data_IF_973690194203
#
_entry.id   IF_973690194203
#
_cell.length_a   1.000
_cell.length_b   1.000
_cell.length_c   1.000
_cell.angle_alpha   90.00
_cell.angle_beta   90.00
_cell.angle_gamma   90.00
#
_symmetry.space_group_name_H-M   'P 1'
#
loop_
_entity.id
_entity.type
_entity.pdbx_description
1 polymer ?
#
# COMPACT_ATOMS: atom_id res chain seq x y z
N UNK A 1 3.00 14.11 28.15
CA UNK A 1 2.51 14.29 26.63
C UNK A 1 1.08 14.58 26.80
N UNK A 2 1.01 16.23 25.88
CA UNK A 2 -0.96 16.31 26.39
C UNK A 2 -2.12 14.97 25.32
N UNK A 3 -3.32 14.86 24.98
CA UNK A 3 -3.40 13.95 24.49
C UNK A 3 -3.87 14.60 23.11
N UNK A 4 -4.35 16.14 22.88
CA UNK A 4 -4.38 16.64 21.88
C UNK A 4 -3.24 16.62 20.94
N UNK A 5 -2.22 16.72 21.47
CA UNK A 5 -0.97 16.62 20.09
C UNK A 5 -0.76 15.25 20.03
N UNK A 6 -1.28 14.61 20.90
CA UNK A 6 -0.96 12.80 20.24
C UNK A 6 -1.40 13.02 18.85
N UNK A 7 -2.88 13.33 19.15
CA UNK A 7 -3.72 13.28 17.25
C UNK A 7 -3.34 14.01 16.35
N UNK A 8 -2.35 15.29 16.61
CA UNK A 8 -2.03 16.24 15.90
C UNK A 8 -0.66 15.83 15.25
N UNK A 9 0.08 14.73 16.00
CA UNK A 9 1.49 14.27 15.37
C UNK A 9 1.41 13.20 14.16
N UNK A 10 0.50 12.74 14.96
CA UNK A 10 0.10 11.29 14.37
C UNK A 10 -0.68 11.09 12.96
N UNK A 11 -0.25 11.12 11.67
CA UNK A 11 -1.31 10.31 10.69
C UNK A 11 -1.34 9.36 10.16
N UNK A 12 -2.95 9.01 9.87
CA UNK A 12 -3.38 7.62 9.50
C UNK A 12 -2.35 7.01 8.41
N UNK A 13 -2.01 6.05 7.48
CA UNK A 13 -1.68 5.58 6.72
C UNK A 13 -2.96 5.80 5.75
N UNK A 14 -2.81 6.27 4.73
CA UNK A 14 -3.73 6.61 3.64
C UNK A 14 -2.28 6.10 2.13
N UNK A 15 -3.42 5.47 1.29
CA UNK A 15 -3.02 5.05 -0.33
C UNK A 15 -4.01 4.70 -0.53
N UNK A 16 -3.60 4.97 -2.32
CA UNK A 16 -4.31 4.47 -3.64
C UNK A 16 -3.55 2.93 -3.31
N UNK A 17 -4.33 1.69 -4.20
CA UNK A 17 -4.13 0.90 -5.15
C UNK A 17 -5.03 0.54 -6.24
N UNK A 18 -4.30 0.52 -7.08
CA UNK A 18 -4.58 0.43 -8.52
C UNK A 18 -3.96 -1.14 -9.10
N UNK A 19 -4.84 -1.74 -8.91
CA UNK A 19 -4.66 -3.91 -9.80
C UNK A 19 -5.37 -3.54 -10.99
N UNK A 20 -4.82 -4.45 -11.63
CA UNK A 20 -5.24 -4.88 -13.11
C UNK A 20 -4.80 -6.35 -13.22
N UNK A 21 -6.16 -7.09 -13.15
CA UNK A 21 -6.13 -8.53 -13.32
C UNK A 21 -6.79 -9.30 -14.49
N UNK A 22 -6.14 -10.16 -15.05
CA UNK A 22 -6.10 -11.15 -15.90
C UNK A 22 -6.75 -12.33 -15.50
N UNK A 23 -7.75 -12.75 -16.00
CA UNK A 23 -8.35 -14.50 -15.97
C UNK A 23 -8.95 -15.51 -16.94
N UNK A 24 -8.34 -16.22 -16.85
CA UNK A 24 -8.29 -17.18 -17.58
C UNK A 24 -10.40 -17.74 -18.15
N UNK A 25 -10.28 -18.23 -19.21
CA UNK A 25 -11.99 -18.75 -19.62
C UNK A 25 -12.00 -19.58 -18.52
N UNK A 26 -11.89 -20.18 -17.61
CA UNK A 26 -12.44 -20.86 -16.35
C UNK A 26 -12.64 -20.59 -15.22
N UNK A 27 -12.25 -18.89 -15.44
CA UNK A 27 -12.43 -18.21 -14.11
C UNK A 27 -10.67 -17.89 -13.02
N UNK A 28 -10.04 -18.45 -13.44
CA UNK A 28 -8.66 -18.69 -12.68
C UNK A 28 -7.76 -16.99 -12.52
N UNK A 29 -7.25 -16.61 -11.73
CA UNK A 29 -6.43 -15.32 -11.82
C UNK A 29 -5.22 -15.93 -12.28
N UNK A 30 -4.71 -15.42 -13.28
CA UNK A 30 -3.19 -16.09 -14.26
C UNK A 30 -2.49 -14.73 -14.19
N UNK A 31 -3.11 -13.56 -14.13
CA UNK A 31 -1.51 -12.62 -14.23
C UNK A 31 -2.07 -11.08 -13.51
N UNK A 32 -1.37 -10.66 -12.88
CA UNK A 32 -1.95 -9.36 -12.15
C UNK A 32 -0.56 -8.31 -11.93
N UNK A 33 -1.10 -7.03 -12.63
CA UNK A 33 -0.41 -6.13 -12.75
C UNK A 33 -0.79 -5.18 -11.50
N UNK A 34 -0.16 -4.77 -10.27
CA UNK A 34 -0.50 -3.91 -9.22
C UNK A 34 0.67 -2.72 -8.93
N UNK A 35 -0.26 -1.56 -8.82
CA UNK A 35 0.69 -0.19 -8.41
C UNK A 35 -0.11 -0.25 -6.82
N UNK A 36 1.02 0.05 -5.71
CA UNK A 36 0.31 0.94 -4.35
C UNK A 36 0.90 1.53 -4.04
N UNK A 37 0.36 3.38 -3.64
CA UNK A 37 0.90 4.17 -3.69
C UNK A 37 0.32 4.06 -2.24
N UNK A 38 1.09 4.80 -1.34
CA UNK A 38 0.92 4.59 0.10
C UNK A 38 1.95 5.71 0.71
N UNK A 39 1.23 7.19 1.41
CA UNK A 39 1.30 7.93 2.12
C UNK A 39 2.57 7.93 3.34
N UNK A 40 3.84 8.36 3.22
CA UNK A 40 4.66 8.27 4.24
C UNK A 40 4.34 9.30 5.45
N UNK A 41 4.07 10.26 5.05
CA UNK A 41 4.03 11.91 5.84
C UNK A 41 5.21 12.39 5.62
N UNK A 42 5.50 13.12 6.14
CA UNK A 42 6.94 14.09 5.79
C UNK A 42 8.22 13.00 6.39
N UNK A 43 8.17 11.93 6.53
CA UNK A 43 9.35 11.22 6.48
C UNK A 43 8.99 10.13 5.53
N UNK A 44 10.34 9.36 5.01
CA UNK A 44 9.98 8.21 4.15
C UNK A 44 10.22 7.25 5.45
N UNK A 45 9.47 5.85 4.78
CA UNK A 45 9.60 4.66 5.73
C UNK A 45 8.19 4.33 6.10
N UNK A 46 6.91 4.31 5.12
CA UNK A 46 5.72 3.35 5.08
C UNK A 46 5.56 2.11 4.72
N UNK A 47 4.43 1.66 5.11
CA UNK A 47 4.36 0.02 5.58
C UNK A 47 4.42 -0.24 4.22
N UNK A 48 4.89 0.04 3.32
CA UNK A 48 5.13 -0.44 1.53
C UNK A 48 5.13 -2.27 1.54
N UNK A 49 6.49 -2.25 1.91
CA UNK A 49 6.69 -3.80 2.24
C UNK A 49 5.59 -4.64 2.77
N UNK A 50 4.65 -4.47 3.57
CA UNK A 50 4.20 -5.66 4.50
C UNK A 50 2.70 -5.36 3.37
N UNK A 51 2.12 -3.85 3.12
CA UNK A 51 1.64 -3.97 2.25
C UNK A 51 1.26 -4.43 0.43
N UNK A 52 2.71 -4.22 -0.27
CA UNK A 52 2.93 -5.41 -0.92
C UNK A 52 2.75 -7.04 -1.21
N UNK A 53 3.17 -7.44 0.00
CA UNK A 53 3.05 -8.62 0.43
C UNK A 53 1.47 -8.87 0.58
N UNK A 54 0.99 -8.42 1.18
CA UNK A 54 -0.75 -8.89 1.17
C UNK A 54 -1.75 -8.31 0.52
N UNK A 55 -1.60 -8.02 -0.53
CA UNK A 55 -1.88 -6.77 -1.33
C UNK A 55 -2.71 -8.03 -2.63
N UNK A 56 -3.00 -9.48 -2.33
CA UNK A 56 -3.52 -10.25 -3.23
C UNK A 56 -3.76 -11.59 -2.44
N UNK A 57 -4.25 -11.19 -1.19
CA UNK A 57 -4.47 -12.34 -0.17
C UNK A 57 -3.74 -13.79 -0.69
N UNK A 58 -4.33 -14.97 -0.11
CA UNK A 58 -3.67 -15.61 0.00
C UNK A 58 -4.26 -16.69 -1.92
N UNK A 59 -4.06 -15.63 -2.74
CA UNK A 59 -4.47 -16.36 -4.00
C UNK A 59 -3.25 -16.22 -4.86
N UNK A 60 -3.08 -17.36 -5.50
CA UNK A 60 -1.77 -17.83 -6.71
C UNK A 60 -1.89 -16.97 -7.69
N UNK A 61 -0.78 -16.63 -8.15
CA UNK A 61 -0.66 -15.77 -9.26
C UNK A 61 0.59 -16.70 -10.39
N UNK A 62 0.49 -16.57 -11.42
CA UNK A 62 1.44 -17.57 -12.57
C UNK A 62 2.67 -15.99 -12.99
N UNK A 63 1.75 -14.83 -13.37
CA UNK A 63 2.90 -13.99 -14.06
C UNK A 63 2.62 -12.78 -12.53
N UNK A 64 3.45 -11.96 -11.39
CA UNK A 64 3.01 -11.22 -10.98
C UNK A 64 4.05 -10.24 -10.71
N UNK A 65 3.32 -8.63 -10.99
CA UNK A 65 4.41 -7.97 -10.78
C UNK A 65 3.37 -6.67 -10.25
N UNK A 66 4.21 -6.35 -8.87
CA UNK A 66 3.68 -5.40 -8.23
C UNK A 66 4.62 -3.81 -7.89
N UNK A 67 4.03 -2.84 -8.20
CA UNK A 67 4.81 -1.86 -7.83
C UNK A 67 4.61 -0.82 -6.53
N UNK A 68 5.26 -1.04 -5.57
CA UNK A 68 5.10 -0.35 -4.47
C UNK A 68 6.03 1.45 -3.97
N UNK A 69 4.94 2.09 -3.86
CA UNK A 69 5.47 3.89 -4.12
C UNK A 69 5.42 4.23 -2.30
N UNK A 70 6.47 4.78 -2.15
CA UNK A 70 6.59 5.29 -0.93
C UNK A 70 6.71 6.73 -0.82
N UNK A 71 5.57 7.79 -0.52
CA UNK A 71 4.83 9.34 -1.30
C UNK A 71 5.07 10.19 0.29
N UNK A 72 6.74 10.59 -0.29
CA UNK A 72 7.01 11.53 1.31
C UNK A 72 5.92 13.12 0.63
N UNK A 73 5.29 13.15 1.70
CA UNK A 73 4.31 14.28 1.64
C UNK A 73 4.48 15.40 2.86
N UNK A 74 3.91 16.42 2.58
CA UNK A 74 4.28 17.53 3.86
C UNK A 74 2.62 17.35 4.63
N UNK A 75 3.23 16.47 5.52
CA UNK A 75 2.15 15.96 6.40
C UNK A 75 2.48 15.12 7.91
N UNK A 76 2.34 15.36 8.78
CA UNK A 76 2.85 14.62 10.16
C UNK A 76 3.24 13.11 9.47
N UNK A 77 4.33 12.71 9.91
CA UNK A 77 4.73 11.28 9.74
C UNK A 77 3.78 9.79 9.64
N UNK A 78 3.07 9.24 8.83
CA UNK A 78 2.60 8.16 9.02
C UNK A 78 2.83 7.22 9.90
N UNK A 79 1.82 6.31 10.72
CA UNK A 79 1.81 5.66 12.04
C UNK A 79 2.35 4.66 10.66
N UNK A 80 3.47 4.02 10.67
CA UNK A 80 4.10 2.53 10.54
C UNK A 80 4.08 1.32 11.41
#
# INVERSE_FOLDING_TARGET
>A
MERSNVFKLLDLLRGNYYSKNGNDKKGKLIAADTSIKLEAGGFPGAAVGAAVQCIFAPYEFLILEIYGYDIVVNKPKSAA
#
